data_IF_231783144617
#
_entry.id   IF_231783144617
#
_cell.length_a   1.000
_cell.length_b   1.000
_cell.length_c   1.000
_cell.angle_alpha   90.00
_cell.angle_beta   90.00
_cell.angle_gamma   90.00
#
_symmetry.space_group_name_H-M   'P 1'
#
loop_
_entity.id
_entity.type
_entity.pdbx_description
1 polymer ?
#
# COMPACT_ATOMS: atom_id res chain seq x y z
N UNK A 1 16.96 -21.41 33.83
CA UNK A 1 17.28 -22.14 32.65
C UNK A 1 16.35 -21.23 31.75
N UNK A 2 17.18 -20.57 30.19
CA UNK A 2 16.84 -19.59 29.23
C UNK A 2 16.39 -20.45 28.23
N UNK A 3 15.35 -20.16 28.17
CA UNK A 3 14.36 -20.31 26.87
C UNK A 3 14.63 -19.54 26.22
N UNK A 4 15.71 -19.57 25.21
CA UNK A 4 16.18 -19.01 23.58
C UNK A 4 15.28 -19.82 22.63
N UNK A 5 13.87 -19.83 22.38
CA UNK A 5 13.32 -19.98 21.53
C UNK A 5 13.86 -19.34 20.49
N UNK A 6 14.89 -20.92 19.77
CA UNK A 6 15.21 -20.94 18.04
C UNK A 6 14.38 -20.21 16.80
N UNK A 7 13.82 -18.75 17.36
CA UNK A 7 12.69 -18.41 16.32
C UNK A 7 13.64 -18.83 14.76
N UNK A 8 13.21 -19.35 14.09
CA UNK A 8 13.38 -20.08 12.68
C UNK A 8 13.32 -18.81 11.38
N UNK A 9 14.30 -18.20 11.62
CA UNK A 9 14.63 -17.45 10.15
C UNK A 9 14.28 -17.99 8.97
N UNK A 10 13.18 -16.44 9.05
CA UNK A 10 12.20 -16.81 7.45
C UNK A 10 13.02 -16.37 6.21
N UNK A 11 12.61 -17.02 4.84
CA UNK A 11 13.44 -16.55 4.09
C UNK A 11 12.87 -15.50 3.06
N UNK A 12 13.37 -14.60 2.74
CA UNK A 12 12.27 -13.36 2.20
C UNK A 12 11.36 -13.64 1.54
N UNK A 13 11.77 -14.71 0.10
CA UNK A 13 11.17 -15.22 -0.63
C UNK A 13 10.00 -16.03 -0.13
N UNK A 14 10.15 -17.02 0.84
CA UNK A 14 8.85 -17.36 1.34
C UNK A 14 8.15 -16.65 2.21
N UNK A 15 8.39 -15.48 2.78
CA UNK A 15 7.45 -14.78 3.57
C UNK A 15 6.53 -13.80 2.26
N UNK A 16 7.37 -13.62 1.08
CA UNK A 16 6.47 -12.57 0.09
C UNK A 16 5.77 -13.57 -0.60
N UNK A 17 6.46 -14.94 -0.75
CA UNK A 17 5.36 -16.12 -1.79
C UNK A 17 3.53 -16.40 -0.82
N UNK A 18 4.29 -16.35 0.34
CA UNK A 18 2.71 -17.04 1.33
C UNK A 18 1.92 -15.81 1.40
N UNK A 19 2.88 -14.35 1.72
CA UNK A 19 1.76 -13.09 1.37
C UNK A 19 0.81 -12.97 -0.06
N UNK A 20 1.89 -13.12 -0.99
CA UNK A 20 0.81 -13.29 -2.66
C UNK A 20 -0.32 -14.21 -2.56
N UNK A 21 0.16 -15.43 -2.27
CA UNK A 21 -0.99 -16.63 -1.86
C UNK A 21 -1.81 -16.39 -1.60
N UNK A 22 -1.97 -15.79 -0.32
CA UNK A 22 -3.00 -15.19 0.86
C UNK A 22 -3.85 -14.30 -0.06
N UNK A 23 -3.26 -13.15 -1.06
CA UNK A 23 -3.54 -11.99 -1.84
C UNK A 23 -4.66 -12.77 -2.53
N UNK A 24 -3.96 -13.79 -3.59
CA UNK A 24 -4.41 -14.74 -5.01
C UNK A 24 -6.00 -15.36 -3.73
N UNK A 25 -5.82 -16.26 -2.97
CA UNK A 25 -6.77 -16.99 -2.16
C UNK A 25 -8.03 -15.46 -1.97
N UNK A 26 -7.60 -14.53 -0.98
CA UNK A 26 -8.82 -13.71 -0.82
C UNK A 26 -9.78 -12.98 -1.97
N UNK A 27 -8.43 -12.00 -2.94
CA UNK A 27 -9.16 -11.31 -3.52
C UNK A 27 -9.96 -12.57 -4.63
N UNK A 28 -9.67 -13.78 -5.09
CA UNK A 28 -10.08 -14.79 -5.72
C UNK A 28 -11.32 -15.20 -5.05
N UNK A 29 -12.08 -14.68 -3.94
CA UNK A 29 -13.17 -14.77 -3.51
C UNK A 29 -14.36 -13.96 -4.28
N UNK A 30 -13.69 -12.59 -4.48
CA UNK A 30 -14.80 -11.96 -5.34
C UNK A 30 -14.55 -12.07 -6.58
N UNK A 31 -13.60 -12.33 -7.80
CA UNK A 31 -13.67 -12.17 -9.11
C UNK A 31 -13.18 -14.00 -9.14
N UNK A 32 -13.58 -14.18 -10.83
CA UNK A 32 -13.33 -15.29 -11.60
C UNK A 32 -12.55 -14.29 -12.75
N UNK A 33 -11.97 -15.56 -13.89
CA UNK A 33 -11.59 -15.26 -14.88
C UNK A 33 -12.45 -14.73 -15.82
N UNK A 34 -11.62 -13.59 -16.15
CA UNK A 34 -12.92 -13.08 -16.99
C UNK A 34 -13.58 -12.02 -16.79
N UNK A 35 -13.84 -11.59 -15.52
CA UNK A 35 -14.78 -11.02 -14.56
C UNK A 35 -14.47 -9.49 -15.13
N UNK A 36 -15.25 -8.48 -15.37
CA UNK A 36 -15.51 -7.15 -15.79
C UNK A 36 -15.08 -6.68 -13.69
N UNK A 37 -13.63 -5.95 -13.94
CA UNK A 37 -13.84 -5.05 -12.49
C UNK A 37 -13.66 -3.54 -12.83
N UNK A 38 -13.77 -2.71 -11.35
CA UNK A 38 -13.45 -1.41 -10.94
C UNK A 38 -12.53 -1.70 -10.13
N UNK A 39 -11.64 -0.47 -10.13
CA UNK A 39 -10.33 -0.13 -8.57
C UNK A 39 -10.82 1.47 -8.77
N UNK A 40 -11.43 2.11 -7.79
CA UNK A 40 -11.33 3.54 -7.30
C UNK A 40 -11.08 3.83 -5.90
N UNK A 41 -10.61 5.08 -5.63
CA UNK A 41 -10.14 5.52 -4.84
C UNK A 41 -8.15 5.24 -5.38
N UNK A 42 -8.23 5.54 -6.99
CA UNK A 42 -6.74 5.70 -7.37
C UNK A 42 -5.94 7.13 -6.71
N UNK A 43 -4.29 6.34 -5.96
CA UNK A 43 -3.90 7.29 -5.35
C UNK A 43 -3.22 8.19 -6.03
N UNK A 44 -3.61 9.52 -6.50
CA UNK A 44 -3.25 10.37 -7.53
C UNK A 44 -2.33 11.78 -6.84
N UNK A 45 -1.59 11.12 -6.42
CA UNK A 45 -0.33 12.36 -5.31
C UNK A 45 0.78 11.52 -5.49
N UNK A 46 1.92 11.94 -4.75
CA UNK A 46 3.07 11.18 -5.02
C UNK A 46 3.62 10.37 -3.62
N UNK A 47 2.74 9.91 -3.19
CA UNK A 47 3.38 8.66 -2.25
C UNK A 47 3.28 7.36 -2.80
N UNK A 48 4.36 7.03 -3.25
CA UNK A 48 5.36 5.83 -3.55
C UNK A 48 4.45 4.66 -3.10
N UNK A 49 4.19 4.32 -1.78
CA UNK A 49 3.37 3.45 -1.22
C UNK A 49 2.27 2.79 -1.75
N UNK A 50 1.31 3.98 -1.69
CA UNK A 50 0.28 3.96 -1.98
C UNK A 50 0.02 3.63 -3.56
N UNK A 51 1.30 3.67 -4.56
CA UNK A 51 1.30 3.32 -6.20
C UNK A 51 1.31 2.16 -5.82
N UNK A 52 2.44 1.57 -4.83
CA UNK A 52 2.84 0.32 -4.90
C UNK A 52 1.68 -0.70 -4.34
N UNK A 53 0.51 -0.48 -3.24
CA UNK A 53 -0.48 -0.82 -2.97
C UNK A 53 -1.63 -1.25 -4.38
N UNK A 54 -1.38 0.16 -5.18
CA UNK A 54 -2.41 -0.25 -6.63
C UNK A 54 -1.58 -1.41 -8.03
N UNK A 55 -0.48 -1.11 -7.78
CA UNK A 55 0.47 -1.83 -8.52
C UNK A 55 0.04 -3.43 -8.16
N UNK A 56 0.47 -3.67 -6.76
CA UNK A 56 0.00 -4.96 -6.10
C UNK A 56 -1.22 -5.03 -6.95
N UNK A 57 -2.41 -4.55 -6.38
CA UNK A 57 -3.47 -4.65 -6.54
C UNK A 57 -4.05 -5.78 -8.08
N UNK A 58 -3.58 -4.68 -8.94
CA UNK A 58 -3.47 -4.57 -10.62
C UNK A 58 -3.15 -5.98 -10.61
N UNK A 59 -1.45 -6.37 -9.84
CA UNK A 59 -0.94 -7.42 -10.15
C UNK A 59 -1.88 -8.57 -10.09
N UNK A 60 -2.43 -8.75 -8.70
CA UNK A 60 -3.14 -9.93 -8.35
C UNK A 60 -4.31 -10.05 -8.86
N UNK A 61 -4.71 -8.94 -8.98
CA UNK A 61 -6.42 -8.88 -10.25
C UNK A 61 -6.45 -9.80 -11.34
N UNK A 62 -5.08 -8.92 -12.08
CA UNK A 62 -4.96 -9.58 -13.49
C UNK A 62 -4.74 -10.85 -13.37
N UNK A 63 -3.94 -11.54 -12.35
CA UNK A 63 -3.35 -13.01 -12.48
C UNK A 63 -4.72 -13.80 -12.46
N UNK A 64 -5.93 -13.11 -11.26
CA UNK A 64 -7.04 -14.05 -11.49
C UNK A 64 -7.65 -13.85 -12.36
N UNK A 65 -8.48 -12.78 -13.12
CA UNK A 65 -9.11 -12.15 -13.93
C UNK A 65 -8.56 -12.49 -15.25
N UNK A 66 -7.15 -12.21 -15.63
CA UNK A 66 -6.72 -12.39 -17.08
C UNK A 66 -6.95 -11.29 -17.73
N UNK A 67 -7.54 -9.97 -17.21
CA UNK A 67 -7.24 -8.70 -17.76
C UNK A 67 -7.33 -7.85 -17.01
N UNK A 68 -6.87 -6.31 -17.57
CA UNK A 68 -7.49 -5.49 -16.88
C UNK A 68 -8.49 -4.52 -16.30
N UNK A 69 -8.63 -3.87 -15.10
CA UNK A 69 -9.28 -3.19 -14.85
C UNK A 69 -10.21 -2.38 -15.64
N UNK A 70 -11.54 -3.13 -16.23
CA UNK A 70 -12.56 -2.01 -16.96
C UNK A 70 -12.47 -0.19 -16.60
N UNK A 71 -12.62 -0.34 -15.43
CA UNK A 71 -12.62 1.12 -14.64
C UNK A 71 -11.55 1.70 -13.83
N UNK A 72 -10.96 2.71 -13.86
CA UNK A 72 -9.58 2.87 -12.44
C UNK A 72 -10.22 4.47 -12.49
N UNK A 73 -10.19 4.96 -11.12
CA UNK A 73 -10.69 6.52 -10.58
C UNK A 73 -10.20 7.09 -9.15
N UNK A 74 -9.64 8.33 -9.48
CA UNK A 74 -9.22 8.79 -8.24
C UNK A 74 -10.33 8.81 -7.86
N UNK A 75 -10.76 9.93 -6.51
CA UNK A 75 -11.65 10.57 -5.95
C UNK A 75 -12.36 11.90 -6.95
N UNK A 76 -11.38 12.60 -7.45
CA UNK A 76 -11.44 13.83 -8.22
C UNK A 76 -11.95 13.36 -9.74
N UNK A 77 -11.92 12.57 -10.00
CA UNK A 77 -11.96 12.02 -11.59
C UNK A 77 -13.19 10.89 -11.37
N UNK A 78 -13.89 10.31 -10.36
CA UNK A 78 -14.94 9.47 -10.35
C UNK A 78 -16.04 10.13 -11.34
N UNK A 79 -16.67 9.16 -11.73
CA UNK A 79 -18.13 9.47 -12.75
C UNK A 79 -18.76 8.24 -12.38
N UNK A 80 -19.97 7.86 -11.99
CA UNK A 80 -20.75 6.75 -11.69
C UNK A 80 -21.24 6.24 -12.54
N UNK A 81 -21.32 7.06 -13.58
CA UNK A 81 -22.20 6.51 -14.67
C UNK A 81 -21.11 5.98 -16.16
N UNK A 82 -19.96 6.76 -15.96
CA UNK A 82 -18.54 6.09 -16.60
C UNK A 82 -18.47 4.89 -16.36
N UNK A 83 -18.32 4.51 -14.62
CA UNK A 83 -18.18 3.22 -14.26
C UNK A 83 -19.16 2.31 -14.62
N UNK A 84 -20.50 2.39 -14.10
CA UNK A 84 -21.48 1.95 -14.73
C UNK A 84 -21.37 1.08 -16.41
N UNK A 85 -21.04 1.99 -17.35
CA UNK A 85 -20.97 1.57 -18.77
C UNK A 85 -18.72 1.28 -19.01
N UNK A 86 -18.56 1.19 -18.40
CA UNK A 86 -17.32 0.88 -18.66
C UNK A 86 -17.19 -0.86 -18.04
N UNK A 87 -17.50 -0.92 -16.93
CA UNK A 87 -17.82 -2.45 -15.97
C UNK A 87 -19.13 -2.43 -15.68
N UNK A 88 -19.91 -2.95 -16.69
CA UNK A 88 -21.80 -3.06 -16.07
C UNK A 88 -22.07 -4.19 -14.95
N UNK A 89 -20.89 -4.84 -14.92
CA UNK A 89 -21.08 -6.08 -13.88
C UNK A 89 -20.14 -6.32 -13.20
N UNK A 90 -19.84 -6.84 -11.53
CA UNK A 90 -18.36 -7.44 -11.47
C UNK A 90 -18.25 -6.38 -10.24
N UNK A 91 -17.70 -6.62 -9.43
CA UNK A 91 -17.33 -6.32 -8.03
C UNK A 91 -16.29 -4.84 -8.68
N UNK A 92 -16.71 -3.66 -7.63
CA UNK A 92 -15.94 -2.75 -7.35
C UNK A 92 -14.78 -2.52 -6.26
N UNK A 93 -13.70 -2.55 -6.41
CA UNK A 93 -12.58 -3.03 -5.38
C UNK A 93 -12.18 -1.17 -4.88
N UNK A 94 -12.52 -0.90 -3.69
CA UNK A 94 -12.09 0.48 -3.23
C UNK A 94 -10.79 0.26 -2.64
N UNK A 95 -9.48 1.10 -3.05
CA UNK A 95 -8.05 0.83 -2.94
C UNK A 95 -7.92 0.86 -1.28
N UNK A 96 -6.95 0.11 -1.06
CA UNK A 96 -5.86 -0.06 -0.02
C UNK A 96 -5.12 0.62 0.73
N UNK A 97 -4.14 0.76 1.67
CA UNK A 97 -3.55 1.23 2.20
C UNK A 97 -4.10 1.78 3.59
N UNK A 98 -4.28 3.22 3.86
CA UNK A 98 -4.42 3.56 5.32
C UNK A 98 -4.46 4.79 5.75
N UNK A 99 -6.05 5.11 4.94
CA UNK A 99 -6.65 5.86 4.94
C UNK A 99 -8.39 6.14 5.46
N UNK A 100 -8.62 4.52 5.68
CA UNK A 100 -10.01 4.06 6.24
C UNK A 100 -10.25 4.80 8.00
N UNK A 101 -10.80 5.51 7.89
CA UNK A 101 -10.85 6.35 9.38
C UNK A 101 -11.20 8.03 8.82
N UNK A 102 -11.27 8.99 10.31
CA UNK A 102 -11.26 10.36 9.99
C UNK A 102 -10.03 10.71 10.22
N UNK A 103 -8.85 10.22 9.87
CA UNK A 103 -7.75 11.23 9.50
C UNK A 103 -7.43 11.60 8.06
N UNK A 104 -8.76 10.87 7.31
CA UNK A 104 -8.34 11.08 5.96
C UNK A 104 -9.57 11.35 5.54
N UNK A 105 -10.21 12.69 5.78
CA UNK A 105 -12.15 12.29 5.64
C UNK A 105 -12.49 12.29 3.93
N UNK A 106 -11.65 12.86 3.48
CA UNK A 106 -12.36 12.68 1.77
C UNK A 106 -12.50 11.20 1.44
N UNK A 107 -11.15 10.74 2.05
CA UNK A 107 -11.48 9.02 1.16
C UNK A 107 -12.62 8.39 2.03
N UNK A 108 -12.55 8.80 3.47
CA UNK A 108 -14.23 8.06 4.23
C UNK A 108 -15.17 8.07 3.40
N UNK A 109 -15.29 10.03 3.20
CA UNK A 109 -16.90 10.03 2.88
C UNK A 109 -16.97 9.51 1.57
N UNK A 110 -15.70 9.68 0.70
CA UNK A 110 -16.21 9.09 -0.53
C UNK A 110 -16.60 7.46 -0.50
N UNK A 111 -15.49 6.40 0.42
CA UNK A 111 -16.45 5.36 0.30
C UNK A 111 -17.42 4.97 0.96
N UNK A 112 -17.79 5.84 1.79
CA UNK A 112 -19.34 5.77 2.13
C UNK A 112 -20.31 6.43 1.22
N UNK A 113 -19.84 7.40 0.49
CA UNK A 113 -21.05 7.58 -0.31
C UNK A 113 -20.76 6.37 -1.71
N UNK A 114 -19.86 5.65 -1.93
CA UNK A 114 -19.71 4.77 -3.24
C UNK A 114 -20.62 3.60 -2.24
N UNK A 115 -20.41 3.23 -1.10
CA UNK A 115 -21.51 1.97 -0.47
C UNK A 115 -22.95 2.64 -0.77
N UNK A 116 -23.40 3.70 -0.43
CA UNK A 116 -24.78 4.33 -0.60
C UNK A 116 -24.92 4.15 -2.30
N UNK A 117 -23.99 4.55 -2.91
CA UNK A 117 -24.38 4.72 -5.06
C UNK A 117 -24.90 3.28 -5.16
N UNK A 118 -23.74 2.40 -4.80
CA UNK A 118 -23.77 0.97 -5.77
C UNK A 118 -24.00 0.13 -4.71
N UNK A 119 -25.31 0.12 -4.09
CA UNK A 119 -26.34 -0.98 -3.18
C UNK A 119 -26.26 -2.49 -4.43
N UNK A 120 -26.76 -2.19 -5.91
CA UNK A 120 -26.60 -3.24 -6.31
C UNK A 120 -25.26 -3.98 -7.30
N UNK A 121 -24.12 -3.70 -6.10
CA UNK A 121 -22.97 -3.98 -6.79
C UNK A 121 -22.27 -4.47 -5.67
N UNK A 122 -21.44 -5.55 -5.85
CA UNK A 122 -20.08 -6.22 -4.67
C UNK A 122 -19.25 -5.01 -4.86
N UNK A 123 -18.79 -4.47 -3.20
CA UNK A 123 -17.98 -3.75 -2.72
C UNK A 123 -17.12 -4.74 -1.88
N UNK A 124 -16.00 -4.11 -2.41
CA UNK A 124 -14.15 -4.87 -1.39
C UNK A 124 -13.76 -3.84 -1.24
N UNK A 125 -13.75 -3.14 -0.24
CA UNK A 125 -12.09 -2.88 0.64
C UNK A 125 -10.91 -3.26 0.75
N UNK A 126 -9.69 -3.09 -0.35
CA UNK A 126 -8.63 -3.64 -0.25
C UNK A 126 -8.15 -3.39 0.99
N UNK A 127 -7.10 -4.33 1.36
CA UNK A 127 -6.26 -4.68 2.87
C UNK A 127 -6.09 -3.18 3.21
N UNK A 128 -6.77 -2.63 4.39
CA UNK A 128 -6.91 -1.58 5.18
C UNK A 128 -6.21 -1.55 6.34
N UNK A 129 -5.05 -0.44 6.68
CA UNK A 129 -5.43 -0.24 8.21
C UNK A 129 -6.46 0.67 9.09
N UNK A 130 -7.13 0.79 9.71
CA UNK A 130 -8.49 1.36 10.19
C UNK A 130 -8.00 2.28 11.41
N UNK A 131 -8.18 3.68 11.31
CA UNK A 131 -8.29 4.43 12.49
C UNK A 131 -9.20 5.37 12.96
N UNK A 132 -10.16 5.51 14.15
CA UNK A 132 -10.86 6.66 13.79
C UNK A 132 -10.71 7.22 15.40
N UNK A 133 -10.90 8.93 15.75
CA UNK A 133 -11.01 9.37 16.77
C UNK A 133 -12.25 10.05 17.19
N UNK A 134 -13.12 10.31 16.31
CA UNK A 134 -14.61 10.94 16.66
C UNK A 134 -15.69 9.83 16.38
N UNK A 135 -16.35 9.54 16.94
CA UNK A 135 -17.52 8.56 17.61
C UNK A 135 -18.64 9.04 16.84
N UNK A 136 -18.56 9.97 16.21
CA UNK A 136 -19.67 10.34 15.40
C UNK A 136 -19.38 9.62 13.75
N UNK A 137 -17.69 9.97 13.15
CA UNK A 137 -17.51 9.36 12.18
C UNK A 137 -17.41 7.83 12.50
N UNK A 138 -17.33 7.25 13.36
CA UNK A 138 -17.59 5.81 13.82
C UNK A 138 -18.75 5.50 13.00
N UNK A 139 -20.04 6.15 13.49
CA UNK A 139 -21.51 5.75 13.99
C UNK A 139 -21.71 6.44 12.54
N UNK A 140 -21.19 7.18 11.28
CA UNK A 140 -21.40 7.15 10.05
C UNK A 140 -21.03 6.02 8.91
N UNK A 141 -20.07 5.74 9.71
CA UNK A 141 -19.40 4.54 8.74
C UNK A 141 -20.03 3.18 9.15
N UNK A 142 -20.63 3.30 10.23
CA UNK A 142 -21.43 1.79 10.25
C UNK A 142 -23.05 2.22 9.70
N UNK A 143 -23.06 3.04 9.63
CA UNK A 143 -24.39 3.71 9.16
C UNK A 143 -24.14 3.29 7.22
N UNK A 144 -23.22 3.74 7.07
CA UNK A 144 -23.16 4.15 5.75
C UNK A 144 -22.57 2.23 4.88
N UNK A 145 -22.05 1.71 5.89
CA UNK A 145 -21.52 0.13 5.46
C UNK A 145 -22.55 -1.02 6.05
N UNK A 146 -22.54 -1.08 7.24
CA UNK A 146 -24.08 -2.23 7.73
C UNK A 146 -24.92 -2.04 6.66
N UNK A 147 -25.37 -0.60 6.06
CA UNK A 147 -26.29 -0.79 5.66
C UNK A 147 -26.47 -1.54 4.22
N UNK A 148 -25.07 -1.59 3.51
CA UNK A 148 -24.51 -2.44 2.51
C UNK A 148 -24.57 -4.04 2.11
N UNK A 149 -25.47 -4.25 1.31
CA UNK A 149 -25.89 -5.51 1.19
C UNK A 149 -24.82 -6.72 0.64
N UNK A 150 -24.02 -6.33 0.23
CA UNK A 150 -22.48 -6.81 -0.51
C UNK A 150 -21.62 -6.22 -0.07
N UNK A 151 -20.65 -6.08 0.83
CA UNK A 151 -19.84 -5.20 1.59
C UNK A 151 -19.11 -6.18 1.94
N UNK A 152 -17.57 -6.08 1.66
CA UNK A 152 -16.36 -6.94 1.83
C UNK A 152 -15.20 -6.16 2.47
N UNK A 153 -15.19 -6.57 3.34
CA UNK A 153 -13.94 -5.47 4.17
C UNK A 153 -12.41 -6.40 4.61
N UNK A 154 -11.49 -6.08 3.77
CA UNK A 154 -10.01 -6.87 4.00
C UNK A 154 -9.13 -5.77 4.98
N UNK A 155 -8.71 -5.77 5.96
CA UNK A 155 -7.72 -5.41 6.67
C UNK A 155 -6.26 -6.03 6.85
N UNK A 156 -5.34 -5.44 7.04
CA UNK A 156 -4.01 -5.71 7.06
C UNK A 156 -3.09 -5.73 8.30
N UNK A 157 -3.74 -5.34 9.70
CA UNK A 157 -2.90 -5.74 10.89
C UNK A 157 -4.16 -5.65 11.49
N UNK A 158 -4.12 -6.78 13.05
CA UNK A 158 -4.81 -7.16 14.07
C UNK A 158 -5.35 -6.47 14.48
N UNK A 159 -4.86 -5.20 15.11
CA UNK A 159 -5.84 -3.80 15.11
C UNK A 159 -6.63 -3.67 15.06
N UNK A 160 -6.67 -3.74 13.27
CA UNK A 160 -7.63 -2.81 12.16
C UNK A 160 -9.03 -4.17 12.52
N UNK A 161 -8.88 -5.76 12.46
CA UNK A 161 -9.29 -6.55 12.89
C UNK A 161 -10.41 -6.58 13.89
N UNK A 162 -9.71 -6.14 15.07
CA UNK A 162 -10.46 -6.15 16.44
C UNK A 162 -11.44 -4.78 16.45
N UNK A 163 -10.77 -3.49 15.67
CA UNK A 163 -11.27 -2.33 15.99
C UNK A 163 -12.43 -2.48 14.62
N UNK A 164 -12.81 -3.03 14.05
CA UNK A 164 -13.60 -3.11 12.85
C UNK A 164 -14.65 -4.09 13.56
N UNK A 165 -14.26 -5.09 14.35
CA UNK A 165 -15.26 -5.76 14.72
C UNK A 165 -16.46 -5.40 16.00
N UNK A 166 -15.07 -4.35 16.91
CA UNK A 166 -15.82 -4.22 18.23
C UNK A 166 -16.42 -2.69 17.63
N UNK A 167 -16.06 -1.93 17.11
CA UNK A 167 -16.51 -0.38 16.91
C UNK A 167 -17.57 -0.29 15.13
N UNK A 168 -16.94 -1.06 14.84
CA UNK A 168 -18.13 -0.97 13.30
C UNK A 168 -18.96 -2.05 13.08
N UNK A 169 -18.84 -2.76 13.95
CA UNK A 169 -19.87 -4.50 13.73
C UNK A 169 -19.66 -4.93 12.52
N UNK A 170 -18.33 -4.73 11.70
CA UNK A 170 -18.15 -5.88 10.80
C UNK A 170 -17.61 -6.82 10.98
N UNK A 171 -17.75 -7.71 10.11
CA UNK A 171 -16.48 -8.76 9.79
C UNK A 171 -15.59 -8.82 8.93
N UNK A 172 -14.24 -8.47 9.67
CA UNK A 172 -13.18 -8.24 8.28
C UNK A 172 -12.71 -9.40 8.01
N UNK A 173 -11.97 -9.62 6.62
CA UNK A 173 -10.56 -10.64 6.46
C UNK A 173 -9.60 -9.94 6.82
N UNK A 174 -8.23 -10.95 7.62
CA UNK A 174 -6.95 -10.29 7.62
C UNK A 174 -6.08 -11.03 6.44
N UNK A 175 -5.40 -9.80 6.17
CA UNK A 175 -5.05 -9.92 4.91
C UNK A 175 -3.78 -9.21 4.64
N UNK A 176 -2.71 -9.69 4.02
CA UNK A 176 -1.25 -8.87 3.92
C UNK A 176 -1.53 -7.53 2.86
N UNK A 177 -0.72 -6.75 3.33
CA UNK A 177 -0.93 -5.24 2.62
C UNK A 177 -0.73 -6.05 0.86
N UNK A 178 -1.80 -5.70 -0.02
CA UNK A 178 -1.93 -5.56 -1.11
C UNK A 178 -0.36 -5.52 -2.08
N UNK A 179 0.64 -4.53 -1.95
CA UNK A 179 2.00 -3.89 -2.43
C UNK A 179 2.73 -5.61 -2.50
N UNK A 180 2.57 -6.75 -1.53
CA UNK A 180 3.25 -7.86 -1.65
C UNK A 180 3.11 -8.85 -3.00
N UNK A 181 1.34 -8.43 -3.44
CA UNK A 181 1.17 -9.08 -4.55
C UNK A 181 1.65 -8.91 -6.11
N UNK A 182 3.06 -7.58 -6.00
CA UNK A 182 4.00 -7.75 -6.84
C UNK A 182 5.00 -8.68 -7.32
N UNK A 183 5.26 -9.31 -5.75
CA UNK A 183 6.05 -10.27 -5.45
C UNK A 183 7.45 -9.96 -5.15
N UNK A 184 8.59 -10.77 -5.70
CA UNK A 184 9.86 -10.88 -4.94
C UNK A 184 10.81 -9.67 -6.64
N UNK A 185 11.26 -8.50 -6.72
CA UNK A 185 12.10 -7.26 -7.42
C UNK A 185 13.67 -7.57 -7.12
N UNK A 186 14.01 -7.46 -8.53
CA UNK A 186 15.76 -7.22 -8.39
C UNK A 186 16.02 -6.08 -8.10
N UNK A 187 17.16 -5.77 -7.26
CA UNK A 187 17.56 -4.38 -7.27
C UNK A 187 17.88 -3.58 -8.80
N UNK A 188 16.91 -2.73 -9.17
CA UNK A 188 16.86 -1.65 -10.29
C UNK A 188 18.49 -1.09 -10.31
N UNK A 189 19.11 -1.15 -9.50
CA UNK A 189 20.62 -0.07 -9.06
C UNK A 189 21.29 -0.74 -8.53
N UNK A 190 22.31 -0.74 -8.72
CA UNK A 190 23.50 -0.91 -7.79
C UNK A 190 23.94 0.14 -6.67
N UNK A 191 24.02 -0.42 -5.14
CA UNK A 191 24.15 1.29 -4.26
C UNK A 191 25.49 1.46 -4.56
N UNK A 192 25.08 3.18 -4.30
CA UNK A 192 25.89 4.28 -4.18
C UNK A 192 26.53 4.59 -2.48
N UNK A 193 25.42 4.15 -1.64
CA UNK A 193 25.82 4.45 -0.53
C UNK A 193 25.40 3.16 0.18
N UNK A 194 25.75 3.48 1.56
CA UNK A 194 26.38 2.74 2.60
C UNK A 194 24.56 1.98 3.37
N UNK A 195 23.94 3.41 3.34
CA UNK A 195 22.48 3.90 4.46
C UNK A 195 21.94 4.82 3.51
N UNK A 196 20.71 4.30 3.09
CA UNK A 196 19.89 5.32 2.69
C UNK A 196 18.41 5.57 3.74
N UNK A 197 18.36 6.59 4.22
CA UNK A 197 17.35 6.64 4.68
C UNK A 197 16.30 7.36 4.66
N UNK A 198 15.43 7.00 4.72
CA UNK A 198 13.31 7.29 3.84
C UNK A 198 12.81 7.54 5.25
N UNK A 199 12.77 8.57 5.85
CA UNK A 199 11.98 8.98 6.82
C UNK A 199 11.18 9.89 6.54
N UNK A 200 9.98 10.14 7.44
CA UNK A 200 9.07 11.13 7.29
C UNK A 200 9.40 12.79 7.92
N UNK A 201 8.43 13.39 7.14
CA UNK A 201 8.44 15.07 7.67
C UNK A 201 7.53 15.38 7.82
N UNK A 202 6.37 14.57 7.84
CA UNK A 202 4.71 15.21 8.45
C UNK A 202 4.25 14.82 9.73
N UNK A 203 3.40 14.43 9.50
CA UNK A 203 2.20 14.34 10.68
C UNK A 203 2.40 12.84 11.32
N UNK A 204 2.90 11.96 10.80
CA UNK A 204 3.64 10.54 11.28
C UNK A 204 4.82 10.55 12.14
N UNK A 205 5.72 11.68 11.72
CA UNK A 205 7.21 11.51 11.49
C UNK A 205 7.55 11.15 13.83
N UNK A 206 8.51 10.67 13.80
CA UNK A 206 8.78 10.33 15.03
C UNK A 206 9.86 11.29 15.36
N UNK A 207 10.22 11.82 16.50
CA UNK A 207 11.13 12.40 17.22
C UNK A 207 12.38 11.57 17.29
N UNK A 208 13.42 11.74 16.37
CA UNK A 208 14.38 11.40 16.50
C UNK A 208 15.79 11.65 16.98
N UNK A 209 16.83 11.49 17.33
CA UNK A 209 17.59 12.55 17.21
C UNK A 209 18.42 12.82 16.26
N UNK A 210 18.36 13.54 15.41
CA UNK A 210 18.65 13.48 14.29
C UNK A 210 20.46 13.58 13.98
N UNK A 211 21.15 14.28 14.90
CA UNK A 211 22.59 14.09 14.82
C UNK A 211 23.16 13.07 14.81
N UNK A 212 22.27 11.53 15.41
CA UNK A 212 23.23 10.62 15.25
C UNK A 212 23.01 9.94 14.16
N UNK A 213 22.06 10.15 13.74
CA UNK A 213 21.70 9.51 12.15
C UNK A 213 22.59 10.55 11.35
N UNK A 214 22.67 11.63 11.21
CA UNK A 214 23.78 12.21 10.44
C UNK A 214 25.21 11.92 10.54
N UNK A 215 25.35 11.43 11.46
CA UNK A 215 26.42 10.95 11.52
C UNK A 215 26.80 9.27 11.29
N UNK A 216 26.43 9.33 10.58
CA UNK A 216 26.49 7.63 9.58
C UNK A 216 27.25 7.66 8.58
N UNK A 217 28.70 7.32 8.35
CA UNK A 217 29.27 7.61 6.95
C UNK A 217 28.54 7.05 5.75
N UNK A 218 28.55 7.84 4.48
CA UNK A 218 28.20 7.39 3.63
C UNK A 218 26.46 6.96 3.64
N UNK A 219 25.46 8.12 4.41
CA UNK A 219 24.27 7.80 4.54
C UNK A 219 23.64 9.20 3.45
N UNK A 220 22.85 8.92 2.89
CA UNK A 220 21.93 9.57 2.07
C UNK A 220 20.17 9.64 3.04
N UNK A 221 20.18 11.08 2.93
CA UNK A 221 19.14 11.07 3.58
C UNK A 221 18.03 11.73 2.20
N UNK A 222 16.91 10.95 1.83
CA UNK A 222 15.92 10.63 0.59
C UNK A 222 14.30 11.43 1.31
N UNK A 223 13.83 11.98 0.20
CA UNK A 223 12.32 11.99 0.41
C UNK A 223 11.83 11.77 -1.18
N UNK A 224 10.82 10.60 -1.25
CA UNK A 224 10.47 10.36 -2.26
C UNK A 224 8.90 10.62 -2.77
N UNK A 225 8.79 11.94 -1.94
CA UNK A 225 7.52 12.03 -1.96
C UNK A 225 7.46 13.55 -3.24
N UNK A 226 8.56 13.62 -3.49
CA UNK A 226 8.89 14.53 -4.53
C UNK A 226 8.46 14.98 -5.82
N UNK A 227 7.38 15.64 -6.13
CA UNK A 227 6.36 15.88 -7.69
C UNK A 227 6.11 17.12 -7.76
N UNK A 228 7.19 17.64 -8.49
CA UNK A 228 6.97 19.31 -8.96
C UNK A 228 5.59 19.01 -9.53
N UNK A 229 4.16 20.01 -9.52
CA UNK A 229 3.02 19.83 -10.43
C UNK A 229 3.36 20.17 -11.94
N UNK A 230 4.91 20.86 -12.10
CA UNK A 230 5.28 21.09 -13.71
C UNK A 230 5.21 19.24 -14.20
N UNK A 231 6.09 18.34 -13.45
CA UNK A 231 6.30 16.94 -14.07
C UNK A 231 5.00 16.22 -13.66
N UNK A 232 4.56 16.20 -12.46
CA UNK A 232 3.12 15.51 -12.60
C UNK A 232 2.55 16.16 -14.05
N UNK A 233 2.08 16.85 -14.34
CA UNK A 233 1.40 17.83 -16.00
C UNK A 233 2.19 16.95 -16.80
N UNK A 234 3.25 17.20 -17.17
CA UNK A 234 3.78 16.67 -18.36
C UNK A 234 3.70 15.23 -18.44
N UNK A 235 4.18 14.46 -17.62
CA UNK A 235 3.78 12.85 -17.19
C UNK A 235 2.77 12.64 -17.64
N UNK A 236 1.40 13.02 -16.77
CA UNK A 236 0.07 12.74 -17.47
C UNK A 236 -0.11 13.22 -18.91
N UNK A 237 0.26 13.79 -19.53
CA UNK A 237 0.18 14.37 -21.14
C UNK A 237 0.84 13.40 -22.03
N UNK A 238 1.93 13.27 -21.22
CA UNK A 238 2.84 12.02 -22.08
C UNK A 238 1.69 10.36 -21.89
N UNK A 239 1.84 10.32 -20.85
CA UNK A 239 0.91 8.85 -20.61
C UNK A 239 -0.63 9.05 -21.68
N UNK A 240 -1.06 10.04 -21.36
CA UNK A 240 -2.31 10.23 -22.27
C UNK A 240 -2.34 10.14 -24.25
N UNK A 241 -1.23 10.84 -24.82
CA UNK A 241 -0.89 10.54 -25.58
C UNK A 241 0.25 9.46 -25.74
N UNK A 242 0.62 8.42 -24.97
CA UNK A 242 1.05 7.33 -25.03
C UNK A 242 -0.17 5.94 -25.27
N UNK A 243 -1.33 6.23 -23.93
CA UNK A 243 -2.54 5.19 -24.28
C UNK A 243 -2.98 5.33 -25.25
N UNK A 244 -3.53 6.95 -26.11
CA UNK A 244 -4.26 6.98 -27.58
C UNK A 244 -2.77 6.06 -28.67
N UNK A 245 -1.71 6.17 -28.81
CA UNK A 245 -1.03 5.67 -29.76
C UNK A 245 -1.24 4.38 -29.13
N UNK A 246 -1.52 3.48 -27.78
CA UNK A 246 -1.41 1.96 -27.81
C UNK A 246 -3.04 1.89 -27.83
N UNK A 247 -3.86 2.32 -28.28
CA UNK A 247 -5.42 1.73 -29.18
C UNK A 247 -6.27 2.09 -28.00
N UNK A 248 -6.11 2.77 -26.54
CA UNK A 248 -7.06 3.19 -25.47
C UNK A 248 -7.99 4.32 -25.91
N UNK A 249 -8.92 3.95 -26.82
CA UNK A 249 -9.31 4.75 -27.75
C UNK A 249 -11.02 5.23 -27.02
N UNK A 250 -11.13 4.85 -25.51
CA UNK A 250 -12.42 4.88 -24.43
C UNK A 250 -11.70 6.25 -23.46
N UNK A 251 -12.51 6.94 -23.33
CA UNK A 251 -12.11 7.50 -22.07
C UNK A 251 -11.81 6.66 -20.94
N UNK A 252 -12.41 5.37 -20.10
CA UNK A 252 -12.62 5.10 -19.47
C UNK A 252 -10.87 3.93 -19.39
N UNK A 253 -11.08 3.44 -20.42
CA UNK A 253 -9.26 2.55 -21.21
C UNK A 253 -8.14 3.77 -21.04
N UNK A 254 -8.34 5.11 -21.20
CA UNK A 254 -7.16 5.69 -21.24
C UNK A 254 -7.04 6.30 -19.90
N UNK A 255 -8.17 6.65 -19.47
CA UNK A 255 -7.42 6.53 -17.51
C UNK A 255 -7.17 5.21 -16.86
N UNK A 256 -7.51 4.20 -17.12
CA UNK A 256 -6.68 2.78 -16.84
C UNK A 256 -5.13 2.77 -17.19
N UNK A 257 -4.82 3.35 -18.49
CA UNK A 257 -3.66 3.48 -19.20
C UNK A 257 -2.76 4.41 -17.89
N UNK A 258 -3.13 6.15 -17.97
CA UNK A 258 -2.73 6.61 -17.10
C UNK A 258 -2.49 6.07 -16.03
N UNK A 259 -3.20 6.36 -14.69
CA UNK A 259 -2.96 5.86 -13.62
C UNK A 259 -2.05 4.64 -14.02
N UNK A 260 -1.94 3.67 -14.33
CA UNK A 260 -1.19 2.81 -14.46
C UNK A 260 0.27 3.44 -15.09
N UNK A 261 0.75 3.97 -15.50
CA UNK A 261 1.90 4.79 -16.23
C UNK A 261 2.34 5.44 -15.07
N UNK A 262 1.58 6.27 -14.61
CA UNK A 262 1.64 6.82 -13.21
C UNK A 262 2.27 6.19 -11.88
N UNK A 263 1.59 5.21 -11.65
CA UNK A 263 1.98 4.30 -10.53
C UNK A 263 3.14 3.65 -10.62
N UNK A 264 3.59 3.08 -11.82
CA UNK A 264 4.65 2.78 -12.26
C UNK A 264 5.81 3.58 -12.18
N UNK A 265 5.69 5.04 -12.74
CA UNK A 265 6.90 5.76 -12.70
C UNK A 265 7.28 6.34 -10.88
N UNK A 266 6.13 6.07 -9.94
CA UNK A 266 6.45 6.92 -8.74
C UNK A 266 6.80 5.12 -8.11
N UNK A 267 6.35 3.82 -8.55
CA UNK A 267 6.90 3.13 -7.95
C UNK A 267 8.49 2.84 -8.35
N UNK A 268 9.14 2.93 -9.25
CA UNK A 268 10.33 2.96 -9.81
C UNK A 268 10.72 3.81 -9.09
N UNK A 269 10.35 5.35 -9.25
CA UNK A 269 11.69 6.24 -8.32
C UNK A 269 11.94 6.00 -7.08
N UNK A 270 10.71 4.86 -6.18
CA UNK A 270 10.92 4.68 -4.85
C UNK A 270 11.57 3.65 -4.68
N UNK A 271 11.98 2.64 -5.74
CA UNK A 271 12.59 1.32 -5.94
C UNK A 271 13.93 1.47 -5.98
N UNK A 272 14.42 2.68 -7.14
CA UNK A 272 15.57 3.42 -7.12
C UNK A 272 16.26 4.11 -6.09
N UNK A 273 15.18 4.77 -5.35
CA UNK A 273 15.64 5.48 -3.73
C UNK A 273 16.22 4.63 -2.74
N UNK A 274 15.37 3.48 -2.78
CA UNK A 274 15.85 2.41 -2.33
C UNK A 274 16.93 1.71 -2.23
N UNK A 275 17.19 1.35 -3.64
CA UNK A 275 18.43 0.63 -3.63
C UNK A 275 19.63 1.13 -3.99
N UNK A 276 19.46 2.56 -3.82
CA UNK A 276 20.55 2.95 -3.63
C UNK A 276 21.55 3.21 -2.43
N UNK A 277 21.18 2.44 -1.78
CA UNK A 277 21.64 2.03 -0.55
C UNK A 277 21.92 0.90 -0.36
N UNK A 278 23.02 0.36 0.27
CA UNK A 278 23.28 -0.90 0.72
C UNK A 278 22.15 -1.33 1.89
N UNK A 279 21.75 -0.91 2.58
CA UNK A 279 20.92 -0.96 3.72
C UNK A 279 20.15 0.34 3.76
N UNK A 280 18.71 0.10 4.52
CA UNK A 280 18.17 1.12 4.54
C UNK A 280 17.34 1.41 6.34
N UNK A 281 17.69 2.78 6.50
CA UNK A 281 16.46 3.25 7.77
C UNK A 281 15.38 3.81 7.04
N UNK A 282 14.05 3.28 8.13
CA UNK A 282 12.79 4.09 7.74
C UNK A 282 12.08 3.99 8.61
N UNK A 283 11.04 5.02 8.72
CA UNK A 283 9.89 4.76 9.26
C UNK A 283 8.75 4.85 8.72
N UNK A 284 8.47 4.35 7.46
CA UNK A 284 7.07 4.66 6.27
C UNK A 284 6.98 2.92 6.28
N UNK A 285 6.17 2.16 6.66
CA UNK A 285 5.57 1.02 6.70
C UNK A 285 5.94 0.58 4.77
N UNK A 286 5.47 1.36 4.40
CA UNK A 286 5.81 1.16 2.86
C UNK A 286 7.49 0.71 2.57
N UNK A 287 8.29 1.99 3.46
CA UNK A 287 9.62 1.38 2.84
C UNK A 287 9.95 0.31 3.56
N UNK A 288 9.17 -0.59 4.24
CA UNK A 288 9.52 -1.64 5.20
C UNK A 288 9.08 -2.74 3.89
N UNK A 289 7.96 -2.73 3.36
CA UNK A 289 7.32 -3.20 2.41
C UNK A 289 8.24 -3.16 1.33
N UNK A 290 8.42 -2.29 0.91
CA UNK A 290 9.01 -2.03 -0.38
C UNK A 290 10.74 -2.69 -0.30
N UNK A 291 11.47 -2.62 0.66
CA UNK A 291 12.88 -3.28 0.88
C UNK A 291 12.34 -4.75 1.26
N UNK A 292 11.86 -5.54 1.48
CA UNK A 292 11.15 -6.56 1.43
C UNK A 292 11.12 -7.08 0.17
N UNK A 293 10.23 -6.52 -0.18
CA UNK A 293 10.11 -7.07 -2.05
C UNK A 293 11.10 -6.81 -2.71
N UNK A 294 12.51 -5.79 -2.81
CA UNK A 294 13.43 -5.74 -2.93
C UNK A 294 15.06 -6.46 -2.31
N UNK A 295 14.60 -7.35 -1.53
CA UNK A 295 15.60 -7.75 -0.51
C UNK A 295 16.64 -7.29 -0.44
N UNK A 296 16.27 -5.66 0.34
CA UNK A 296 17.28 -4.56 0.92
C UNK A 296 16.99 -4.70 2.21
N UNK A 297 18.61 -5.54 2.98
CA UNK A 297 18.42 -5.52 4.69
C UNK A 297 18.00 -4.16 4.83
N UNK A 298 17.12 -3.83 6.16
CA UNK A 298 16.88 -2.40 6.90
C UNK A 298 16.36 -2.59 8.27
N UNK A 299 16.27 -1.46 8.86
CA UNK A 299 16.09 -1.07 9.73
C UNK A 299 14.71 0.09 9.71
N UNK A 300 13.85 -0.70 10.48
CA UNK A 300 12.40 0.12 10.90
C UNK A 300 11.96 0.73 12.04
N UNK A 301 11.89 1.93 12.47
CA UNK A 301 10.76 2.37 12.94
C UNK A 301 9.86 2.62 13.16
N UNK A 302 9.27 2.21 14.47
CA UNK A 302 7.76 2.56 14.83
C UNK A 302 7.01 3.73 14.47
N UNK A 303 5.75 4.04 13.80
CA UNK A 303 5.36 6.11 13.95
C UNK A 303 4.45 6.38 15.16
N UNK A 304 3.85 6.98 15.40
CA UNK A 304 3.60 7.75 16.62
C UNK A 304 2.38 6.74 16.78
N UNK A 305 1.71 5.80 16.55
CA UNK A 305 0.46 4.47 15.98
C UNK A 305 0.74 3.30 15.83
N UNK A 306 1.96 3.05 16.15
CA UNK A 306 2.02 1.71 15.83
C UNK A 306 2.33 1.14 14.72
N UNK A 307 1.94 1.55 13.69
CA UNK A 307 1.36 1.14 12.40
C UNK A 307 2.76 0.34 11.90
N UNK A 308 3.97 0.68 11.55
CA UNK A 308 5.10 -1.07 11.29
C UNK A 308 4.89 -1.84 11.89
N UNK A 309 4.91 -2.00 13.49
CA UNK A 309 5.37 -2.83 14.32
C UNK A 309 3.81 -3.96 14.41
N UNK A 310 2.60 -3.01 14.34
CA UNK A 310 1.23 -3.95 13.91
C UNK A 310 1.38 -4.75 13.31
N UNK A 311 1.93 -4.11 11.70
CA UNK A 311 2.38 -5.26 10.47
C UNK A 311 3.02 -5.86 10.03
N UNK A 312 4.18 -5.64 10.87
CA UNK A 312 5.34 -6.37 11.10
C UNK A 312 4.97 -7.82 12.07
N UNK A 313 4.28 -7.70 13.03
CA UNK A 313 4.07 -8.31 14.06
C UNK A 313 3.17 -9.42 13.18
N UNK A 314 2.41 -8.87 12.12
CA UNK A 314 1.55 -9.74 11.73
C UNK A 314 1.84 -10.58 10.53
N UNK A 315 2.48 -10.04 9.93
CA UNK A 315 3.26 -10.49 8.68
C UNK A 315 4.89 -10.88 8.36
N UNK A 316 5.78 -10.55 8.85
CA UNK A 316 6.74 -10.37 8.61
C UNK A 316 8.15 -10.33 9.25
N UNK A 317 7.66 -10.73 10.66
CA UNK A 317 8.26 -11.16 12.15
C UNK A 317 9.42 -12.03 11.64
N UNK A 318 10.51 -12.30 12.40
CA UNK A 318 11.68 -13.43 11.92
C UNK A 318 12.41 -13.13 10.55
N UNK A 319 12.28 -12.19 9.52
CA UNK A 319 12.49 -11.93 8.08
C UNK A 319 14.37 -11.63 9.02
N UNK A 320 15.03 -12.24 8.37
CA UNK A 320 16.85 -12.08 8.78
C UNK A 320 16.54 -10.69 8.05
N UNK A 321 16.45 -9.82 7.29
CA UNK A 321 16.67 -9.03 6.40
C UNK A 321 15.92 -7.40 7.13
N UNK A 322 14.88 -7.59 8.26
CA UNK A 322 14.16 -6.60 8.83
C UNK A 322 14.81 -6.44 9.99
N UNK A 323 15.33 -5.27 10.68
CA UNK A 323 14.97 -5.12 12.34
C UNK A 323 14.05 -4.26 12.72
N UNK A 324 13.74 -4.28 13.82
CA UNK A 324 12.30 -3.31 14.68
C UNK A 324 13.70 -2.43 15.09
N UNK A 325 14.05 -0.97 15.57
CA UNK A 325 13.98 0.00 16.72
C UNK A 325 12.83 1.08 17.00
N UNK A 326 13.72 1.28 18.50
CA UNK A 326 12.73 2.26 19.09
C UNK A 326 13.05 3.41 18.97
N UNK A 327 14.15 3.22 19.01
CA UNK A 327 15.57 4.49 19.11
C UNK A 327 16.56 4.83 17.88
N UNK A 328 16.98 6.05 18.08
CA UNK A 328 18.17 6.50 16.84
C UNK A 328 19.49 5.59 16.92
N UNK A 329 20.44 5.62 18.40
CA UNK A 329 21.18 4.72 19.23
C UNK A 329 20.76 3.05 18.03
N UNK A 330 19.66 2.55 18.73
CA UNK A 330 19.66 1.36 18.51
C UNK A 330 19.36 0.83 17.07
N UNK A 331 18.91 1.64 16.29
CA UNK A 331 19.00 1.90 14.55
C UNK A 331 19.87 1.71 13.95
N UNK A 332 20.83 2.34 14.61
CA UNK A 332 22.20 2.49 14.07
C UNK A 332 23.38 1.43 14.73
N UNK A 333 22.98 0.54 15.80
CA UNK A 333 23.35 -0.56 16.36
C UNK A 333 22.79 -1.74 15.63
N UNK A 334 21.45 -2.05 15.06
CA UNK A 334 21.42 -2.88 14.09
C UNK A 334 21.70 -2.85 12.94
N UNK A 335 22.22 -1.87 12.16
CA UNK A 335 21.99 -1.61 10.91
C UNK A 335 23.58 -2.80 10.73
N UNK A 336 24.57 -2.54 11.37
CA UNK A 336 25.64 -3.44 11.87
C UNK A 336 25.25 -5.13 11.90
N UNK A 337 23.99 -5.70 12.53
CA UNK A 337 23.63 -6.12 12.13
C UNK A 337 22.99 -6.92 11.27
N UNK A 338 21.59 -6.16 10.55
CA UNK A 338 20.87 -6.68 9.59
C UNK A 338 21.53 -7.31 8.13
N UNK A 339 20.89 -8.26 8.09
CA UNK A 339 21.25 -9.00 6.65
C UNK A 339 22.76 -9.38 6.83
N UNK A 340 23.06 -9.60 8.05
CA UNK A 340 24.34 -10.39 7.91
C UNK A 340 24.00 -12.14 8.46
#
# INVERSE_FOLDING_TARGET
MSEHGNETSRSTESVIAAQRALLLTEFGKHVGRGDPYAIIDFPDHGNVGDSAIYLGELSVLRELTGRDPSYVASLARFDADALRRAAPTGPIFLHGGGNFGDVWPRHQQFREKMARIFTDRRLVQAPQSIQFQDDTAIQQCVDSFGAHPDFHLMVRDRHSVTFAQERLGLSPTLVPDAAFGIGLLPRPATPTHDVVMLLRTDKEKVNLDASLLQSIPNAREADWRAESPKSRTWQRRFANARAIATGALTKSKRQVSVYNYLANQRFDRGARVLSDGRKVITDRLHGHIMCTLLDIPHVYLDNSYGKIGRYADAWTKGLRIARQATSAPQAVDLLKQVGN
#
